data_IF_677850049454
#
_entry.id   IF_677850049454
#
_cell.length_a   1.000
_cell.length_b   1.000
_cell.length_c   1.000
_cell.angle_alpha   90.00
_cell.angle_beta   90.00
_cell.angle_gamma   90.00
#
_symmetry.space_group_name_H-M   'P 1'
#
loop_
_entity.id
_entity.type
_entity.pdbx_description
1 polymer ?
#
# COMPACT_ATOMS: atom_id res chain seq x y z
N UNK A 1 13.74 10.48 14.30
CA UNK A 1 13.44 9.28 13.56
C UNK A 1 15.14 8.97 13.63
N UNK A 2 14.92 7.45 14.07
CA UNK A 2 16.30 7.05 14.65
C UNK A 2 16.75 6.37 13.71
N UNK A 3 17.34 6.76 12.64
CA UNK A 3 18.14 6.12 11.25
C UNK A 3 19.23 5.24 11.74
N UNK A 4 19.82 5.09 13.20
CA UNK A 4 20.70 4.09 13.04
C UNK A 4 20.67 2.84 14.21
N UNK A 5 19.26 2.64 14.13
CA UNK A 5 18.95 1.31 15.22
C UNK A 5 18.17 0.28 13.84
N UNK A 6 18.05 0.79 12.80
CA UNK A 6 16.97 0.13 11.53
C UNK A 6 16.19 0.08 11.61
N UNK A 7 15.17 0.96 12.65
CA UNK A 7 13.75 0.56 12.97
C UNK A 7 12.64 1.29 11.75
N UNK A 8 13.41 1.64 10.75
CA UNK A 8 12.54 2.33 9.66
C UNK A 8 12.78 1.07 8.31
N UNK A 9 12.86 0.48 8.04
CA UNK A 9 12.89 -1.09 7.09
C UNK A 9 11.83 -0.98 5.66
N UNK A 10 10.85 -0.37 6.46
CA UNK A 10 9.44 -0.37 5.10
C UNK A 10 9.86 0.99 4.88
N UNK A 11 9.90 1.26 3.43
CA UNK A 11 9.84 2.64 2.48
C UNK A 11 8.54 3.42 3.40
N UNK A 12 8.66 4.97 3.62
CA UNK A 12 8.33 5.96 4.12
C UNK A 12 7.00 5.92 3.36
N UNK A 13 6.73 5.81 2.18
CA UNK A 13 6.04 5.80 1.18
C UNK A 13 4.20 4.48 1.37
N UNK A 14 5.27 3.22 1.52
CA UNK A 14 4.65 2.08 1.45
C UNK A 14 4.03 2.18 3.00
N UNK A 15 4.49 2.76 3.92
CA UNK A 15 3.94 2.69 5.60
C UNK A 15 2.58 3.85 5.41
N UNK A 16 2.67 4.61 4.69
CA UNK A 16 2.20 5.99 4.81
C UNK A 16 0.61 5.35 3.74
N UNK A 17 0.90 4.16 2.77
CA UNK A 17 -0.01 3.56 1.36
C UNK A 17 -0.97 2.97 2.80
N UNK A 18 -0.23 2.16 3.28
CA UNK A 18 -1.10 0.77 4.24
C UNK A 18 -2.04 1.72 5.25
N UNK A 19 -1.26 2.91 5.92
CA UNK A 19 -1.90 3.43 7.25
C UNK A 19 -3.21 4.36 6.34
N UNK A 20 -3.17 4.89 5.26
CA UNK A 20 -4.31 5.33 4.93
C UNK A 20 -5.39 4.23 4.13
N UNK A 21 -4.85 3.16 3.75
CA UNK A 21 -5.75 2.08 3.37
C UNK A 21 -6.08 1.71 4.68
N UNK A 22 -5.92 1.73 5.50
CA UNK A 22 -6.61 0.74 7.09
C UNK A 22 -7.02 1.94 7.85
N UNK A 23 -6.97 3.24 7.46
CA UNK A 23 -7.47 4.49 7.65
C UNK A 23 -9.17 3.99 7.33
N UNK A 24 -9.29 4.07 5.93
CA UNK A 24 -10.82 3.61 5.46
C UNK A 24 -11.34 1.79 5.60
N UNK A 25 -10.36 1.41 6.55
CA UNK A 25 -11.06 -0.22 6.36
C UNK A 25 -10.66 -1.17 5.55
N UNK A 26 -9.61 -0.82 4.77
CA UNK A 26 -10.03 -1.30 3.43
C UNK A 26 -9.34 -2.91 3.41
N UNK A 27 -7.73 -2.62 4.96
CA UNK A 27 -6.88 -3.48 5.29
C UNK A 27 -7.09 -4.92 5.98
N UNK A 28 -6.37 -6.06 5.46
CA UNK A 28 -7.20 -7.23 6.24
C UNK A 28 -8.59 -7.69 6.16
N UNK A 29 -9.45 -7.18 5.40
CA UNK A 29 -10.98 -7.21 5.46
C UNK A 29 -10.73 -7.51 3.28
N UNK A 30 -10.65 -6.21 2.43
CA UNK A 30 -11.02 -6.16 1.17
C UNK A 30 -9.68 -6.51 0.55
N UNK A 31 -8.54 -5.86 1.30
CA UNK A 31 -6.94 -5.67 0.33
C UNK A 31 -6.25 -6.52 1.59
N UNK A 32 -5.73 -6.99 1.02
CA UNK A 32 -4.60 -7.48 1.88
C UNK A 32 -3.03 -7.44 0.42
N UNK A 33 -1.85 -7.18 1.75
CA UNK A 33 -0.45 -6.85 0.85
C UNK A 33 0.42 -8.08 0.75
N UNK A 34 0.49 -8.46 -0.79
CA UNK A 34 0.92 -9.15 -1.33
C UNK A 34 2.21 -9.08 -1.88
N UNK A 35 3.25 -9.97 -2.59
CA UNK A 35 4.56 -9.85 -2.97
C UNK A 35 5.58 -9.12 -1.93
N UNK A 36 6.93 -8.68 -1.85
CA UNK A 36 7.86 -8.01 -1.61
C UNK A 36 7.82 -7.49 -0.05
N UNK A 37 6.82 -6.57 -0.26
CA UNK A 37 6.23 -5.83 1.12
C UNK A 37 5.93 -6.70 1.98
N UNK A 38 5.03 -7.67 2.05
CA UNK A 38 4.66 -8.69 2.80
C UNK A 38 5.16 -9.44 3.44
N UNK A 39 7.03 -9.21 3.15
CA UNK A 39 7.69 -10.13 3.92
C UNK A 39 7.81 -9.03 5.24
N UNK A 40 8.26 -8.15 5.08
CA UNK A 40 8.23 -7.37 6.54
C UNK A 40 7.31 -7.57 7.42
N UNK A 41 6.06 -7.98 7.54
CA UNK A 41 5.03 -8.87 8.08
C UNK A 41 5.52 -9.99 8.73
N UNK A 42 6.33 -11.04 7.66
CA UNK A 42 6.98 -11.95 8.05
C UNK A 42 8.38 -11.84 9.61
N UNK A 43 8.86 -10.92 8.51
CA UNK A 43 10.28 -10.38 9.38
C UNK A 43 9.48 -10.07 10.95
N UNK A 44 8.72 -9.27 10.91
CA UNK A 44 8.23 -8.32 11.90
C UNK A 44 7.70 -9.84 13.66
N UNK A 45 6.80 -10.88 12.88
CA UNK A 45 6.34 -11.80 13.55
C UNK A 45 7.11 -12.99 13.96
N UNK A 46 8.33 -13.42 12.57
CA UNK A 46 9.38 -14.31 13.03
C UNK A 46 10.61 -13.99 13.94
N UNK A 47 10.31 -12.85 14.47
CA UNK A 47 11.59 -12.03 14.38
C UNK A 47 13.01 -11.95 13.76
N UNK A 48 12.88 -12.57 12.75
CA UNK A 48 13.89 -12.73 11.55
C UNK A 48 14.01 -11.22 10.43
N UNK A 49 15.31 -11.19 10.19
CA UNK A 49 15.64 -10.17 9.13
C UNK A 49 15.69 -11.06 7.59
N UNK A 50 15.03 -10.41 6.45
CA UNK A 50 15.62 -11.00 5.05
C UNK A 50 16.75 -10.10 4.17
N UNK A 51 17.84 -10.61 3.60
CA UNK A 51 18.78 -9.98 2.92
C UNK A 51 17.82 -8.48 2.42
N UNK A 52 19.05 -7.53 2.71
CA UNK A 52 18.46 -6.39 1.53
C UNK A 52 18.25 -6.58 0.17
N UNK A 53 18.68 -7.27 -0.16
CA UNK A 53 18.57 -7.51 -1.80
C UNK A 53 17.33 -8.09 -2.28
N UNK A 54 16.65 -9.14 -1.34
CA UNK A 54 15.40 -9.62 -1.50
C UNK A 54 14.54 -8.35 -1.69
N UNK A 55 14.88 -7.50 -0.60
CA UNK A 55 13.50 -6.56 -0.31
C UNK A 55 13.94 -6.05 -0.91
N UNK A 56 14.62 -5.42 -2.00
CA UNK A 56 14.86 -4.14 -3.17
C UNK A 56 13.32 -4.18 -4.11
N UNK A 57 12.61 -3.50 -3.63
CA UNK A 57 11.58 -2.99 -4.86
C UNK A 57 11.27 -1.72 -4.48
N UNK A 58 10.56 -1.31 -5.52
CA UNK A 58 10.05 0.21 -5.37
C UNK A 58 8.36 0.60 -5.66
N UNK A 59 7.26 -0.74 -5.21
CA UNK A 59 6.23 -0.47 -5.42
C UNK A 59 5.09 -1.25 -4.14
N UNK A 60 4.20 -1.31 -4.23
CA UNK A 60 3.55 -2.05 -2.96
C UNK A 60 2.21 -3.10 -3.69
N UNK A 61 2.19 -4.11 -4.19
CA UNK A 61 1.19 -5.08 -4.49
C UNK A 61 -0.06 -5.41 -3.54
N UNK A 62 -1.35 -4.84 -3.89
CA UNK A 62 -2.29 -5.24 -2.98
C UNK A 62 -3.40 -6.62 -3.98
N UNK A 63 -3.82 -7.21 -2.85
CA UNK A 63 -4.53 -8.28 -3.54
C UNK A 63 -6.00 -8.21 -3.26
N UNK A 64 -7.17 -7.65 -3.71
CA UNK A 64 -8.42 -7.84 -3.68
C UNK A 64 -8.86 -9.47 -3.05
N UNK A 65 -9.64 -9.47 -1.69
CA UNK A 65 -9.97 -10.90 -1.31
C UNK A 65 -11.18 -10.82 -1.93
N UNK A 66 -11.25 -11.79 -2.81
CA UNK A 66 -12.66 -12.80 -3.48
C UNK A 66 -13.67 -13.12 -3.18
N UNK A 67 -13.58 -13.29 -1.72
CA UNK A 67 -14.96 -13.62 -0.53
C UNK A 67 -15.29 -12.53 -0.24
N UNK A 68 -14.36 -10.65 -0.13
CA UNK A 68 -14.77 -10.13 0.34
C UNK A 68 -15.74 -9.11 -0.37
N UNK A 69 -16.85 -8.56 -0.70
CA UNK A 69 -17.30 -7.33 -1.18
C UNK A 69 -16.66 -6.42 -0.89
N UNK A 70 -16.38 -5.16 -1.78
CA UNK A 70 -15.44 -3.73 -1.63
C UNK A 70 -16.93 -3.24 -1.95
N UNK A 71 -16.85 -1.97 -1.02
CA UNK A 71 -17.75 -1.15 -0.77
C UNK A 71 -17.56 0.13 -1.08
N UNK A 72 -16.55 0.87 -2.03
CA UNK A 72 -16.32 1.67 -1.88
C UNK A 72 -16.72 3.35 -1.88
N UNK A 73 -18.44 3.01 -2.11
CA UNK A 73 -19.19 4.48 -2.38
C UNK A 73 -19.41 4.97 -1.34
N UNK A 74 -19.20 3.82 0.11
CA UNK A 74 -19.97 4.15 1.40
C UNK A 74 -18.71 4.48 2.22
N UNK A 75 -17.70 5.19 1.00
CA UNK A 75 -16.17 5.46 2.02
C UNK A 75 -16.73 7.28 2.95
N UNK A 76 -16.18 7.79 1.40
CA UNK A 76 -15.92 9.18 0.75
C UNK A 76 -16.58 9.70 -0.13
N UNK A 77 -16.76 10.95 -0.24
CA UNK A 77 -17.04 11.37 -2.11
C UNK A 77 -15.81 10.97 -2.93
N UNK A 78 -15.08 11.49 -2.95
CA UNK A 78 -13.59 11.42 -3.67
C UNK A 78 -13.68 9.85 -4.08
N UNK A 79 -13.40 9.09 -2.86
CA UNK A 79 -13.05 7.78 -3.08
C UNK A 79 -14.50 6.71 -3.66
N UNK A 80 -15.80 7.51 -3.88
CA UNK A 80 -16.64 6.90 -4.29
C UNK A 80 -16.63 7.30 -6.24
N UNK A 81 -16.07 8.35 -6.38
CA UNK A 81 -15.78 8.51 -7.34
C UNK A 81 -14.84 8.17 -8.40
N UNK A 82 -13.12 7.93 -7.41
CA UNK A 82 -12.32 7.67 -8.06
C UNK A 82 -11.70 6.57 -7.29
N UNK A 83 -12.44 5.98 -6.72
CA UNK A 83 -12.43 4.42 -5.80
C UNK A 83 -10.68 4.35 -5.30
N UNK A 84 -9.98 3.91 -5.42
CA UNK A 84 -8.94 3.76 -4.46
C UNK A 84 -7.62 4.72 -4.55
N UNK A 85 -7.66 5.14 -6.00
CA UNK A 85 -6.96 6.37 -6.18
C UNK A 85 -6.94 7.13 -5.65
N UNK A 86 -8.23 8.04 -5.25
CA UNK A 86 -8.50 8.74 -4.33
C UNK A 86 -7.72 8.90 -3.06
N UNK A 87 -7.82 7.32 -2.69
CA UNK A 87 -6.81 6.56 -1.17
C UNK A 87 -5.63 7.12 -0.82
N UNK A 88 -4.86 6.94 -2.23
CA UNK A 88 -3.34 7.43 -2.87
C UNK A 88 -2.98 8.72 -3.12
N UNK A 89 -4.01 9.26 -3.51
CA UNK A 89 -4.14 10.80 -3.55
C UNK A 89 -3.96 11.49 -2.44
N UNK A 90 -4.65 11.06 -1.49
CA UNK A 90 -4.39 11.70 -0.41
C UNK A 90 -3.24 11.43 0.71
N UNK A 91 -2.51 10.52 -0.28
CA UNK A 91 -0.75 10.52 0.77
C UNK A 91 -0.08 11.06 -0.32
N UNK A 92 -0.26 10.89 -1.60
CA UNK A 92 0.90 11.69 -2.89
C UNK A 92 -0.50 12.49 -4.25
N UNK A 93 -0.79 13.28 -4.35
CA UNK A 93 -1.40 14.05 -4.88
C UNK A 93 -0.81 13.67 -6.28
N UNK A 94 0.52 13.39 -6.70
CA UNK A 94 0.48 12.73 -7.83
C UNK A 94 0.40 11.48 -8.56
N UNK A 95 -0.34 10.70 -6.96
CA UNK A 95 -0.50 9.45 -8.12
C UNK A 95 -1.48 9.83 -9.07
N UNK A 96 -1.71 9.06 -10.72
CA UNK A 96 -2.41 8.71 -11.39
C UNK A 96 -2.47 7.22 -11.92
N UNK A 97 -3.61 7.01 -12.50
CA UNK A 97 -3.54 5.65 -12.91
C UNK A 97 -2.65 5.43 -14.52
N UNK A 98 -1.58 4.60 -14.50
CA UNK A 98 -0.73 4.12 -15.52
C UNK A 98 -1.16 4.15 -16.80
N UNK A 99 -2.53 3.95 -17.09
CA UNK A 99 -3.39 4.18 -18.45
C UNK A 99 -5.10 4.47 -18.23
N UNK A 100 -5.77 4.12 -18.88
CA UNK A 100 -7.19 4.09 -18.82
C UNK A 100 -7.50 2.65 -18.36
N UNK A 101 -8.10 2.71 -17.30
CA UNK A 101 -8.51 0.86 -16.77
C UNK A 101 -7.64 0.19 -16.34
N UNK A 102 -6.27 0.56 -16.00
CA UNK A 102 -5.22 -0.48 -15.14
C UNK A 102 -5.31 -0.13 -13.76
N UNK A 103 -4.78 -1.29 -13.24
CA UNK A 103 -4.96 -1.68 -11.96
C UNK A 103 -3.73 -1.21 -11.41
N UNK A 104 -3.16 -0.13 -11.60
CA UNK A 104 -2.04 0.43 -11.16
C UNK A 104 -1.73 2.59 -11.46
N UNK A 105 -1.29 2.50 -10.11
CA UNK A 105 -1.09 3.82 -9.66
C UNK A 105 0.54 4.16 -9.87
N UNK A 106 0.98 4.91 -10.32
CA UNK A 106 2.19 5.71 -10.08
C UNK A 106 2.39 6.88 -9.66
N UNK A 107 3.12 7.53 -8.37
CA UNK A 107 2.86 9.05 -8.42
C UNK A 107 4.29 9.29 -9.12
N UNK A 108 4.97 11.05 -8.90
CA UNK A 108 5.68 11.27 -9.50
C UNK A 108 7.75 11.15 -9.25
N UNK A 109 7.47 10.18 -8.38
CA UNK A 109 8.78 9.37 -7.88
C UNK A 109 8.87 8.00 -8.77
N UNK A 110 8.55 7.65 -9.27
CA UNK A 110 8.32 6.70 -9.61
C UNK A 110 7.75 5.54 -8.79
N UNK A 111 6.90 5.71 -7.73
CA UNK A 111 6.12 4.51 -7.38
C UNK A 111 4.99 3.86 -7.24
#
# INVERSE_FOLDING_TARGET
>A
MAKGVFLNRVPSIVTATLRKLDDHGLLGKNLMVIGTNALHGYESVAGVQFDAGLMATTDVDLLSDARATLKLALLDDAVAEAGVLAILQKVDRSFEAVRKDDFRAVNKAGF
#
